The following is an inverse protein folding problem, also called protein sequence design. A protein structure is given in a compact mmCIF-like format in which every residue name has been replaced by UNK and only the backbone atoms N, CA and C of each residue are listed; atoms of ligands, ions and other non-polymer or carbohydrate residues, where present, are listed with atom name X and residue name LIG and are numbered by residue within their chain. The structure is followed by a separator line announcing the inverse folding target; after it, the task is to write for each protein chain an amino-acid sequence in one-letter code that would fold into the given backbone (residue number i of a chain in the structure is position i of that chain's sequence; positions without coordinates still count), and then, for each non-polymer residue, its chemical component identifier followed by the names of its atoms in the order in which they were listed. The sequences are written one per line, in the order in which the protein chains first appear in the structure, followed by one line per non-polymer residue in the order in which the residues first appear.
data_IF_719266224053
#
_entry.id   IF_719266224053
#
_cell.length_a   1.000
_cell.length_b   1.000
_cell.length_c   1.000
_cell.angle_alpha   90.00
_cell.angle_beta   90.00
_cell.angle_gamma   90.00
#
_symmetry.space_group_name_H-M   'P 1'
#
loop_
_entity.id
_entity.type
_entity.pdbx_description
1 polymer ?
#
# COMPACT_ATOMS: atom_id res chain seq x y z
N UNK A 1 -16.93 9.19 28.19
CA UNK A 1 -16.49 8.68 28.80
C UNK A 1 -14.98 8.90 30.18
N UNK A 2 -15.12 8.90 31.17
CA UNK A 2 -14.20 9.83 31.91
C UNK A 2 -13.00 8.42 31.62
N UNK A 3 -11.51 9.36 31.04
CA UNK A 3 -10.77 8.82 30.53
C UNK A 3 -9.72 8.49 31.97
N UNK A 4 -10.49 7.22 32.76
CA UNK A 4 -9.83 6.74 34.09
C UNK A 4 -8.93 5.46 33.82
N UNK A 5 -8.09 5.15 34.41
CA UNK A 5 -6.84 4.17 34.86
C UNK A 5 -6.68 3.99 35.87
N UNK A 6 -6.62 2.79 36.03
CA UNK A 6 -6.60 2.17 37.70
C UNK A 6 -4.97 1.72 37.75
N UNK A 7 -4.02 1.97 37.46
CA UNK A 7 -2.73 1.33 38.03
C UNK A 7 -2.22 0.69 38.78
N UNK A 8 -1.79 -0.76 38.96
CA UNK A 8 -1.70 -2.03 39.57
C UNK A 8 -0.45 -1.47 40.34
N UNK A 9 -0.26 -2.23 41.31
CA UNK A 9 0.71 -2.06 42.11
C UNK A 9 0.55 -1.30 43.89
N UNK A 10 1.73 -0.77 44.44
CA UNK A 10 1.62 -0.23 45.29
C UNK A 10 2.86 1.00 46.00
N UNK A 11 1.97 1.83 46.48
CA UNK A 11 2.97 3.61 46.88
C UNK A 11 2.62 4.32 45.67
N UNK A 12 3.63 5.11 45.69
CA UNK A 12 3.38 6.57 44.91
C UNK A 12 4.07 6.22 43.29
N UNK A 13 3.98 6.48 42.64
CA UNK A 13 4.34 6.62 40.50
C UNK A 13 4.90 7.86 40.49
N UNK A 14 5.93 8.73 39.54
CA UNK A 14 5.81 9.46 38.85
C UNK A 14 5.39 8.77 37.67
N UNK A 15 4.58 10.15 36.98
CA UNK A 15 3.88 9.56 35.44
C UNK A 15 4.60 10.99 34.64
N UNK A 16 4.72 10.59 33.39
CA UNK A 16 4.56 11.47 32.46
C UNK A 16 3.92 10.88 31.15
N UNK A 17 3.31 11.36 30.62
CA UNK A 17 1.93 11.35 29.27
C UNK A 17 2.97 12.33 28.10
N UNK A 18 3.60 11.98 27.14
CA UNK A 18 3.76 12.57 25.98
C UNK A 18 2.66 12.31 25.26
N UNK A 19 2.09 13.30 24.30
CA UNK A 19 1.48 13.56 23.19
C UNK A 19 1.69 12.98 21.60
N UNK A 20 1.01 12.64 21.26
CA UNK A 20 1.93 12.16 19.52
C UNK A 20 2.32 13.39 19.12
N UNK A 21 1.51 15.02 19.37
CA UNK A 21 2.40 16.12 18.77
C UNK A 21 3.63 16.53 19.81
N UNK A 22 4.36 15.90 20.76
CA UNK A 22 4.73 16.20 21.42
C UNK A 22 5.20 16.72 22.86
N UNK A 23 3.72 17.01 22.81
CA UNK A 23 3.39 17.88 24.37
C UNK A 23 3.56 17.01 25.59
N UNK A 24 4.06 17.31 26.86
CA UNK A 24 4.14 16.44 28.03
C UNK A 24 3.49 17.31 29.26
N UNK A 25 3.03 16.16 29.65
CA UNK A 25 2.21 16.36 30.98
C UNK A 25 2.87 15.73 32.09
N UNK A 26 3.49 15.37 33.51
CA UNK A 26 3.77 14.66 34.27
C UNK A 26 3.14 14.78 35.25
N UNK A 27 3.19 14.08 36.76
CA UNK A 27 2.72 14.00 38.04
C UNK A 27 3.11 12.78 38.42
N UNK A 28 2.52 13.08 40.00
CA UNK A 28 2.22 11.51 40.64
C UNK A 28 1.13 11.03 40.47
N UNK A 29 0.95 9.29 40.61
CA UNK A 29 -0.48 9.01 41.40
C UNK A 29 -0.09 8.22 42.33
N UNK A 30 -1.18 7.26 42.98
CA UNK A 30 -1.27 6.90 43.79
C UNK A 30 -1.43 5.12 43.22
N UNK A 31 -1.39 3.78 43.32
CA UNK A 31 -1.07 2.78 42.88
C UNK A 31 -3.00 2.22 43.49
N UNK A 32 -3.40 1.62 42.80
CA UNK A 32 -5.15 1.36 43.49
C UNK A 32 -6.02 2.07 43.32
N UNK A 33 -5.40 3.66 42.93
CA UNK A 33 -6.60 4.99 43.25
C UNK A 33 -7.10 5.23 41.75
N UNK A 34 -8.15 5.49 41.39
CA UNK A 34 -8.44 6.12 39.87
C UNK A 34 -7.52 7.71 39.26
N UNK A 35 -6.72 7.19 38.72
CA UNK A 35 -5.99 8.25 37.60
C UNK A 35 -6.53 8.60 36.61
N UNK A 36 -7.31 10.14 36.25
CA UNK A 36 -7.79 10.58 35.32
C UNK A 36 -6.53 10.98 34.17
N UNK A 37 -6.30 10.78 33.04
CA UNK A 37 -5.92 11.11 32.28
C UNK A 37 -5.73 12.77 31.94
N UNK A 38 -4.44 13.66 31.72
CA UNK A 38 -4.47 14.91 31.64
C UNK A 38 -5.31 15.73 30.38
N UNK A 39 -6.26 16.44 30.81
CA UNK A 39 -6.85 17.30 30.00
C UNK A 39 -7.70 16.47 29.03
N UNK A 40 -8.22 17.53 27.53
CA UNK A 40 -8.67 16.62 26.82
C UNK A 40 -7.54 16.40 25.55
N UNK A 41 -6.78 15.17 25.50
CA UNK A 41 -6.01 14.37 24.85
C UNK A 41 -6.52 14.58 23.46
N UNK A 42 -6.08 14.95 22.16
CA UNK A 42 -6.43 15.07 20.89
C UNK A 42 -6.62 13.77 21.01
N UNK A 43 -6.87 13.29 19.48
CA UNK A 43 -7.09 11.92 19.05
C UNK A 43 -5.94 11.33 18.18
N UNK A 44 -5.61 10.68 18.63
CA UNK A 44 -4.07 9.93 18.30
C UNK A 44 -3.08 8.64 19.43
N UNK A 45 -1.67 9.22 19.27
CA UNK A 45 -0.69 7.66 19.82
C UNK A 45 -0.17 8.33 20.51
N UNK A 46 -0.10 8.37 22.60
CA UNK A 46 0.58 8.99 23.16
C UNK A 46 0.96 8.00 23.82
N UNK A 47 2.31 7.87 24.61
CA UNK A 47 2.90 7.28 25.51
C UNK A 47 2.88 7.39 26.87
N UNK A 48 1.98 7.01 27.48
CA UNK A 48 2.46 6.77 28.97
C UNK A 48 3.71 6.17 29.94
N UNK A 49 4.07 6.67 30.42
CA UNK A 49 5.15 6.28 31.25
C UNK A 49 5.50 6.45 32.62
N UNK A 50 5.28 5.79 33.78
CA UNK A 50 5.24 5.18 35.03
C UNK A 50 6.33 5.22 35.48
N UNK A 51 7.04 5.64 36.35
CA UNK A 51 8.77 5.51 37.12
C UNK A 51 8.54 5.43 38.34
N UNK A 52 9.26 4.65 39.56
CA UNK A 52 9.20 4.18 40.67
C UNK A 52 10.57 4.30 41.07
N UNK A 53 11.35 4.67 42.04
CA UNK A 53 12.58 4.68 41.63
C UNK A 53 13.92 4.20 40.32
N UNK A 54 14.58 3.34 40.22
CA UNK A 54 14.79 2.85 39.38
C UNK A 54 13.88 2.57 37.99
N UNK A 55 13.08 2.13 38.60
CA UNK A 55 12.14 1.38 37.51
C UNK A 55 11.11 2.04 36.93
N UNK A 56 11.04 1.39 35.73
CA UNK A 56 10.05 2.39 34.55
C UNK A 56 9.52 1.65 34.23
N UNK A 57 8.32 2.08 33.32
CA UNK A 57 6.68 0.82 32.93
C UNK A 57 6.43 1.85 31.29
N UNK A 58 6.38 1.28 30.56
CA UNK A 58 5.36 2.00 29.26
C UNK A 58 4.44 1.67 28.72
N UNK A 59 2.95 2.03 28.39
CA UNK A 59 1.85 2.01 27.67
C UNK A 59 1.61 3.08 26.84
N UNK A 60 0.96 2.06 25.97
CA UNK A 60 0.39 3.49 24.60
C UNK A 60 -0.83 3.55 25.21
N UNK A 61 -1.28 4.93 24.95
CA UNK A 61 -2.84 5.54 24.67
C UNK A 61 -3.23 5.60 24.21
N UNK A 62 -4.26 4.94 23.04
CA UNK A 62 -4.66 5.37 22.26
C UNK A 62 -6.15 6.45 22.15
N UNK A 63 -5.92 7.17 21.53
CA UNK A 63 -7.50 7.91 21.50
C UNK A 63 -8.10 8.15 20.41
N UNK A 64 -9.04 7.35 20.14
CA UNK A 64 -10.03 7.02 18.81
C UNK A 64 -11.60 8.43 18.92
N UNK A 65 -11.77 8.39 17.42
CA UNK A 65 -12.81 9.25 17.86
C UNK A 65 -14.01 7.98 17.54
N UNK A 66 -15.20 8.26 17.89
CA UNK A 66 -16.52 7.91 18.13
C UNK A 66 -17.33 6.72 16.78
N UNK A 67 -16.98 7.57 15.94
CA UNK A 67 -17.23 6.89 14.49
C UNK A 67 -15.85 7.13 13.73
N UNK A 68 -16.17 6.52 12.29
CA UNK A 68 -15.00 6.56 11.65
C UNK A 68 -15.10 8.08 10.38
N UNK A 69 -14.72 8.31 9.69
CA UNK A 69 -14.84 9.35 8.91
C UNK A 69 -15.85 8.92 7.71
N UNK A 70 -16.53 10.00 7.59
CA UNK A 70 -17.82 10.27 6.97
C UNK A 70 -17.60 10.77 5.90
N UNK A 71 -17.86 11.26 4.25
CA UNK A 71 -17.95 12.21 3.26
C UNK A 71 -18.93 13.00 3.50
N UNK A 72 -18.83 14.54 3.11
CA UNK A 72 -20.47 15.30 3.70
C UNK A 72 -21.15 15.14 3.05
N UNK A 73 -21.13 14.83 1.58
CA UNK A 73 -22.37 14.41 0.65
C UNK A 73 -23.16 13.30 1.58
N UNK A 74 -22.61 12.47 2.35
CA UNK A 74 -22.98 11.40 2.84
C UNK A 74 -23.05 11.33 4.36
N UNK A 75 -22.65 12.54 4.68
CA UNK A 75 -22.94 12.89 6.45
C UNK A 75 -24.14 13.93 5.92
N UNK A 76 -24.62 14.36 5.01
CA UNK A 76 -25.75 15.54 4.57
C UNK A 76 -26.98 14.32 3.86
N UNK A 77 -26.53 12.90 4.33
CA UNK A 77 -27.91 11.98 3.84
C UNK A 77 -27.89 12.24 2.44
N UNK A 78 -27.12 12.19 1.53
CA UNK A 78 -27.29 12.14 -0.32
C UNK A 78 -26.86 10.70 -0.65
N UNK A 79 -27.76 10.59 -1.79
CA UNK A 79 -27.25 9.41 -2.08
C UNK A 79 -25.92 8.95 -3.20
N UNK A 80 -25.62 8.63 -3.18
CA UNK A 80 -24.27 8.26 -4.12
C UNK A 80 -24.01 6.76 -4.64
N UNK A 81 -23.57 6.84 -6.03
CA UNK A 81 -23.00 5.65 -6.26
C UNK A 81 -21.65 5.22 -7.02
N UNK A 82 -21.58 4.21 -7.75
CA UNK A 82 -19.96 3.89 -7.93
C UNK A 82 -20.07 2.49 -8.53
N UNK A 83 -19.03 2.58 -9.75
CA UNK A 83 -18.91 1.03 -9.74
C UNK A 83 -18.31 -0.30 -9.23
N UNK A 84 -18.05 -1.18 -8.79
CA UNK A 84 -17.93 -2.37 -8.22
C UNK A 84 -17.26 -3.23 -8.97
N UNK A 85 -15.82 -3.35 -9.65
CA UNK A 85 -15.28 -3.72 -10.43
C UNK A 85 -14.29 -4.57 -10.18
N UNK A 86 -13.89 -6.00 -10.37
CA UNK A 86 -12.65 -6.89 -10.69
C UNK A 86 -11.79 -6.52 -11.21
N UNK A 87 -10.61 -5.66 -10.81
CA UNK A 87 -9.89 -5.20 -11.92
C UNK A 87 -9.22 -5.57 -13.06
N UNK A 88 -9.07 -6.67 -12.59
CA UNK A 88 -8.21 -7.80 -13.78
C UNK A 88 -9.20 -8.45 -14.71
N UNK A 89 -10.53 -8.19 -14.81
CA UNK A 89 -11.07 -8.11 -15.55
C UNK A 89 -11.60 -6.94 -16.77
N UNK A 90 -11.10 -5.71 -16.61
CA UNK A 90 -11.38 -4.58 -17.33
C UNK A 90 -11.13 -5.05 -18.33
N UNK A 91 -11.17 -4.81 -19.89
CA UNK A 91 -10.20 -4.38 -21.02
C UNK A 91 -10.97 -3.38 -21.66
N UNK A 92 -9.14 -2.76 -22.23
CA UNK A 92 -9.15 -1.94 -23.06
C UNK A 92 -7.92 -1.97 -24.07
N UNK A 93 -8.17 -1.07 -25.47
CA UNK A 93 -7.51 -1.01 -26.47
C UNK A 93 -5.84 -1.14 -26.02
N UNK A 94 -5.74 -0.45 -24.60
CA UNK A 94 -3.77 -0.52 -24.22
C UNK A 94 -3.19 -1.48 -22.90
N UNK A 95 -4.38 -2.18 -22.64
CA UNK A 95 -3.29 -2.80 -21.68
C UNK A 95 -3.10 -4.45 -22.09
N UNK A 96 -2.24 -4.99 -21.13
CA UNK A 96 -1.55 -5.99 -21.71
C UNK A 96 -2.20 -7.87 -21.44
N UNK A 97 -3.55 -7.69 -21.75
CA UNK A 97 -4.52 -9.20 -21.33
C UNK A 97 -5.13 -9.12 -20.02
N UNK A 98 -4.68 -7.85 -18.81
CA UNK A 98 -5.35 -7.98 -17.85
C UNK A 98 -5.99 -6.42 -17.47
N UNK A 99 -6.58 -5.97 -17.11
CA UNK A 99 -7.12 -4.52 -16.43
C UNK A 99 -6.19 -4.22 -15.41
N UNK A 100 -5.41 -3.14 -15.87
CA UNK A 100 -4.33 -2.43 -14.84
C UNK A 100 -4.81 -0.80 -14.49
N UNK A 101 -3.77 -0.43 -13.94
CA UNK A 101 -3.98 1.17 -13.10
C UNK A 101 -3.82 1.91 -14.22
N UNK A 102 -3.64 1.83 -15.31
CA UNK A 102 -4.27 2.68 -16.66
C UNK A 102 -5.40 2.82 -16.48
N UNK A 103 -6.00 1.55 -16.88
CA UNK A 103 -7.35 1.43 -16.69
C UNK A 103 -8.41 1.80 -16.02
N UNK A 104 -7.55 1.59 -15.03
CA UNK A 104 -8.32 1.88 -13.74
C UNK A 104 -8.14 3.92 -13.72
N UNK A 105 -7.64 5.07 -13.99
CA UNK A 105 -7.56 5.99 -14.16
C UNK A 105 -8.91 6.51 -15.29
N UNK A 106 -8.89 5.21 -16.22
CA UNK A 106 -10.05 5.87 -17.36
C UNK A 106 -10.81 5.32 -17.35
N UNK A 107 -11.15 4.59 -16.02
CA UNK A 107 -12.88 4.19 -15.68
C UNK A 107 -13.55 5.09 -14.90
N UNK A 108 -12.29 5.85 -13.70
CA UNK A 108 -12.69 6.88 -12.65
C UNK A 108 -13.19 7.96 -13.62
N UNK A 109 -12.26 8.72 -14.78
CA UNK A 109 -12.63 9.66 -15.10
C UNK A 109 -13.93 9.53 -15.94
N UNK A 110 -14.22 8.31 -17.21
CA UNK A 110 -15.59 7.90 -17.67
C UNK A 110 -16.89 7.82 -16.34
N UNK A 111 -16.47 7.34 -15.45
CA UNK A 111 -17.45 7.31 -14.30
C UNK A 111 -17.97 8.54 -13.92
N UNK A 112 -16.39 9.25 -13.51
CA UNK A 112 -17.26 10.92 -13.43
C UNK A 112 -17.72 11.76 -13.72
N UNK A 113 -17.65 11.67 -15.34
CA UNK A 113 -18.23 12.03 -15.76
C UNK A 113 -20.03 11.68 -16.24
N UNK A 114 -20.32 10.30 -15.86
CA UNK A 114 -21.73 10.04 -15.76
C UNK A 114 -22.12 10.30 -14.22
N UNK A 115 -21.77 11.47 -13.26
CA UNK A 115 -22.07 11.31 -11.91
C UNK A 115 -21.75 10.00 -10.98
N UNK A 116 -21.38 9.01 -11.17
CA UNK A 116 -20.27 8.37 -10.09
C UNK A 116 -19.47 8.98 -9.20
N UNK A 117 -19.78 8.43 -7.80
CA UNK A 117 -18.65 8.93 -6.95
C UNK A 117 -17.43 8.08 -6.41
N UNK A 118 -17.41 7.11 -6.75
CA UNK A 118 -16.36 5.82 -6.52
C UNK A 118 -16.46 4.94 -7.49
N UNK A 119 -15.18 4.33 -7.81
CA UNK A 119 -14.65 2.73 -7.96
C UNK A 119 -14.45 1.75 -6.87
N UNK A 120 -15.10 0.42 -6.57
CA UNK A 120 -14.89 -0.35 -5.45
C UNK A 120 -13.87 -1.24 -5.80
N UNK A 121 -12.84 -1.62 -5.50
CA UNK A 121 -12.22 -2.54 -5.99
C UNK A 121 -11.68 -3.91 -5.61
N UNK A 122 -11.62 -5.12 -6.09
CA UNK A 122 -11.07 -6.55 -5.37
C UNK A 122 -9.80 -6.06 -4.50
N UNK A 123 -9.37 -6.80 -3.60
CA UNK A 123 -8.23 -6.84 -2.74
C UNK A 123 -6.86 -6.84 -3.88
N UNK A 124 -6.19 -5.22 -4.04
CA UNK A 124 -5.09 -4.96 -5.02
C UNK A 124 -3.71 -5.64 -4.32
N UNK A 125 -3.64 -6.71 -2.86
CA UNK A 125 -2.59 -7.12 -2.27
C UNK A 125 -1.53 -7.40 -2.75
N UNK A 126 -0.19 -7.47 -2.75
CA UNK A 126 0.39 -8.62 -3.39
C UNK A 126 0.67 -9.77 -3.17
N UNK A 127 0.35 -10.97 -5.06
CA UNK A 127 0.49 -12.12 -4.74
C UNK A 127 1.79 -12.42 -5.20
N UNK A 128 1.93 -13.41 -5.81
CA UNK A 128 3.23 -13.88 -6.28
C UNK A 128 3.63 -13.93 -7.40
N UNK A 129 4.60 -12.94 -8.23
CA UNK A 129 4.99 -12.84 -9.77
C UNK A 129 5.83 -14.51 -9.88
N UNK A 130 6.29 -15.12 -9.11
CA UNK A 130 7.32 -15.92 -9.23
C UNK A 130 6.37 -16.70 -9.65
N UNK A 131 4.62 -17.03 -9.30
CA UNK A 131 3.83 -17.74 -9.64
C UNK A 131 2.79 -17.43 -9.68
N UNK A 132 2.64 -17.04 -10.82
CA UNK A 132 1.38 -15.74 -11.34
C UNK A 132 0.08 -16.65 -11.28
N UNK A 133 -0.28 -17.84 -11.96
CA UNK A 133 -0.99 -18.77 -11.57
C UNK A 133 -2.22 -18.91 -10.46
N UNK A 134 -1.43 -18.81 -9.18
CA UNK A 134 -2.01 -18.09 -7.91
C UNK A 134 -2.37 -17.15 -7.70
N UNK A 135 -3.79 -16.49 -8.39
CA UNK A 135 -4.44 -15.49 -8.68
C UNK A 135 -5.61 -15.35 -7.66
N UNK A 136 -5.62 -15.67 -6.68
CA UNK A 136 -6.71 -15.82 -6.11
C UNK A 136 -6.55 -14.21 -4.79
N UNK A 137 -6.96 -13.13 -4.99
CA UNK A 137 -7.10 -12.06 -4.38
C UNK A 137 -6.99 -12.00 -2.84
N UNK A 138 -7.73 -13.06 -2.04
CA UNK A 138 -7.93 -13.50 -1.10
C UNK A 138 -7.01 -14.30 -0.27
N UNK A 139 -5.70 -14.80 -1.10
CA UNK A 139 -4.76 -15.75 -0.50
C UNK A 139 -3.47 -15.02 -0.61
N UNK A 140 -3.25 -13.44 -0.36
CA UNK A 140 -2.04 -12.48 -0.95
C UNK A 140 -1.08 -13.13 0.08
N UNK A 141 0.37 -12.78 -0.51
CA UNK A 141 1.71 -12.90 0.24
C UNK A 141 1.73 -11.51 1.27
N UNK A 142 1.14 -10.52 0.95
CA UNK A 142 1.11 -9.73 1.84
C UNK A 142 -0.09 -8.79 1.57
N UNK A 143 -0.73 -8.55 2.95
CA UNK A 143 -1.93 -7.36 2.39
C UNK A 143 -1.17 -5.83 2.69
N UNK A 144 0.16 -5.86 2.72
CA UNK A 144 0.93 -4.36 2.99
C UNK A 144 1.34 -4.04 1.51
N UNK A 145 1.46 -4.84 1.08
CA UNK A 145 1.88 -4.60 -0.49
C UNK A 145 1.12 -4.55 -1.52
N UNK A 146 1.88 -3.95 -2.72
CA UNK A 146 0.31 -4.16 -3.71
C UNK A 146 0.79 -5.38 -4.72
N UNK A 147 0.44 -5.51 -5.78
CA UNK A 147 0.24 -6.82 -6.54
C UNK A 147 0.54 -6.33 -8.18
N UNK A 148 2.15 -6.16 -8.45
CA UNK A 148 2.62 -5.96 -9.16
C UNK A 148 2.17 -6.36 -11.04
N UNK A 149 1.06 -7.02 -10.87
CA UNK A 149 0.42 -7.64 -12.32
C UNK A 149 -0.39 -5.98 -12.40
N UNK A 150 -0.66 -5.34 -11.62
CA UNK A 150 -1.23 -3.84 -12.36
C UNK A 150 -0.84 -3.07 -12.34
N UNK A 151 0.83 -2.95 -12.61
CA UNK A 151 1.35 -1.87 -13.05
C UNK A 151 1.27 -1.53 -14.30
N UNK A 152 0.49 -0.58 -14.83
CA UNK A 152 0.34 -0.25 -16.85
C UNK A 152 2.14 0.53 -16.92
N UNK A 153 2.31 -0.84 -17.81
CA UNK A 153 3.79 -0.67 -18.08
C UNK A 153 4.00 0.37 -19.49
N UNK A 154 2.90 0.64 -19.94
CA UNK A 154 3.36 1.66 -20.67
C UNK A 154 3.28 2.81 -20.53
N UNK A 155 2.99 3.61 -19.21
CA UNK A 155 3.12 4.51 -18.38
C UNK A 155 4.33 4.59 -17.75
N UNK A 156 5.31 4.26 -17.89
CA UNK A 156 6.75 3.65 -17.04
C UNK A 156 7.71 4.40 -18.16
N UNK A 157 7.73 5.35 -17.86
CA UNK A 157 8.62 6.31 -18.02
C UNK A 157 10.12 6.32 -18.63
N UNK A 158 10.81 4.84 -18.01
CA UNK A 158 12.20 4.15 -18.33
C UNK A 158 11.74 2.84 -19.33
N UNK A 159 10.95 2.50 -19.41
CA UNK A 159 9.93 1.86 -20.37
C UNK A 159 9.96 2.41 -21.84
N UNK A 160 9.95 3.16 -21.74
CA UNK A 160 9.38 4.31 -23.05
C UNK A 160 10.60 4.90 -23.62
N UNK A 161 11.86 4.95 -22.50
CA UNK A 161 13.14 5.58 -23.11
C UNK A 161 14.47 4.68 -23.34
N UNK A 162 13.98 3.72 -22.71
CA UNK A 162 14.58 2.65 -22.80
C UNK A 162 14.74 1.81 -24.19
N UNK A 163 15.88 2.03 -25.09
CA UNK A 163 15.81 1.69 -26.42
C UNK A 163 15.86 0.09 -26.53
N UNK A 164 16.62 -0.78 -25.48
CA UNK A 164 16.49 -2.15 -25.56
C UNK A 164 14.84 -2.33 -25.08
N UNK A 165 14.21 -2.36 -24.40
CA UNK A 165 12.73 -2.31 -24.26
C UNK A 165 11.95 -2.11 -25.43
N UNK A 166 12.23 -0.83 -26.31
CA UNK A 166 11.60 -0.27 -27.61
C UNK A 166 11.69 -1.74 -28.24
N UNK A 167 12.81 -2.11 -28.35
CA UNK A 167 13.61 -3.26 -29.42
C UNK A 167 12.77 -3.90 -29.42
N UNK A 168 12.70 -5.08 -27.86
CA UNK A 168 11.82 -5.58 -27.07
C UNK A 168 10.50 -6.09 -27.68
N UNK A 169 10.40 -4.90 -27.39
CA UNK A 169 8.66 -5.03 -27.50
C UNK A 169 8.26 -4.76 -28.97
N UNK A 170 8.85 -4.34 -29.80
CA UNK A 170 8.54 -4.21 -31.62
C UNK A 170 8.88 -5.45 -31.90
N UNK A 171 9.74 -6.36 -31.27
CA UNK A 171 9.67 -7.57 -31.69
C UNK A 171 8.35 -8.83 -32.25
N UNK A 172 8.72 -9.20 -32.87
CA UNK A 172 7.40 -9.86 -33.43
C UNK A 172 6.76 -11.69 -32.61
N UNK A 173 8.26 -11.75 -31.85
CA UNK A 173 7.76 -12.13 -30.63
C UNK A 173 7.19 -11.51 -29.57
N UNK A 174 7.62 -10.69 -29.54
CA UNK A 174 6.40 -10.17 -28.24
C UNK A 174 5.12 -9.69 -28.70
N UNK A 175 4.92 -8.98 -29.91
CA UNK A 175 3.81 -8.59 -30.00
C UNK A 175 2.76 -9.67 -29.97
N UNK A 176 3.21 -10.91 -30.91
CA UNK A 176 2.08 -11.81 -31.00
C UNK A 176 1.62 -12.20 -29.84
N UNK A 177 2.62 -12.68 -28.51
CA UNK A 177 2.67 -12.78 -27.50
C UNK A 177 1.43 -11.98 -26.83
N UNK A 178 1.74 -10.64 -26.52
CA UNK A 178 0.89 -10.27 -25.82
C UNK A 178 -0.40 -9.94 -26.83
N UNK A 179 -0.69 -10.39 -28.04
CA UNK A 179 -1.86 -10.31 -29.05
C UNK A 179 -3.02 -11.54 -28.65
N UNK A 180 -2.02 -12.43 -28.01
CA UNK A 180 -2.47 -13.82 -27.70
C UNK A 180 -3.27 -13.64 -26.33
N UNK A 181 -2.37 -12.73 -25.21
CA UNK A 181 -3.10 -12.35 -23.97
C UNK A 181 -3.85 -11.48 -24.40
N UNK A 182 -4.61 -11.05 -24.96
CA UNK A 182 -5.12 -9.76 -24.89
C UNK A 182 -6.64 -10.74 -25.77
N UNK A 183 -6.26 -11.68 -26.64
CA UNK A 183 -7.30 -12.29 -26.77
C UNK A 183 -7.92 -13.44 -26.82
N UNK A 184 -7.43 -13.83 -25.28
CA UNK A 184 -7.49 -14.70 -24.67
C UNK A 184 -9.19 -14.55 -23.64
N UNK A 185 -10.01 -15.18 -23.62
CA UNK A 185 -11.53 -15.32 -22.90
C UNK A 185 -11.00 -14.89 -21.34
N UNK A 186 -10.21 -16.20 -20.81
CA UNK A 186 -9.84 -15.42 -19.47
C UNK A 186 -8.85 -14.74 -19.33
N UNK A 187 -8.09 -14.53 -18.62
CA UNK A 187 -6.80 -13.52 -17.93
C UNK A 187 -5.77 -14.98 -17.85
N UNK A 188 -4.64 -14.74 -18.52
CA UNK A 188 -3.55 -15.67 -18.57
C UNK A 188 -2.53 -15.17 -17.85
N UNK A 189 -2.60 -15.05 -16.49
CA UNK A 189 -2.19 -14.56 -15.94
C UNK A 189 -0.31 -14.98 -15.72
N UNK A 190 -0.37 -16.31 -16.57
CA UNK A 190 1.04 -16.20 -16.51
C UNK A 190 1.89 -15.72 -17.25
N UNK A 191 0.76 -15.56 -18.77
CA UNK A 191 1.82 -14.85 -19.66
C UNK A 191 1.79 -13.31 -19.63
N UNK A 192 0.60 -12.85 -19.21
CA UNK A 192 0.99 -11.24 -18.20
C UNK A 192 2.15 -11.15 -17.67
N UNK A 193 2.29 -11.62 -16.75
CA UNK A 193 2.88 -10.93 -15.71
C UNK A 193 4.23 -11.19 -16.29
N UNK A 194 4.62 -12.66 -17.04
CA UNK A 194 5.97 -13.02 -17.91
C UNK A 194 6.29 -11.71 -18.67
N UNK A 195 4.86 -10.75 -19.64
CA UNK A 195 5.15 -10.05 -20.50
C UNK A 195 5.72 -8.37 -19.55
N UNK A 196 5.12 -8.66 -18.52
CA UNK A 196 5.30 -7.32 -17.68
C UNK A 196 6.62 -7.43 -16.57
N UNK A 197 7.40 -8.24 -16.65
CA UNK A 197 8.41 -8.42 -15.75
C UNK A 197 9.26 -8.68 -16.92
N UNK A 198 9.14 -9.30 -18.27
CA UNK A 198 10.03 -8.66 -19.05
C UNK A 198 10.64 -7.26 -19.72
N UNK A 199 9.19 -6.25 -19.25
CA UNK A 199 9.30 -5.04 -19.70
C UNK A 199 9.98 -4.48 -18.43
N UNK A 200 9.36 -4.41 -17.57
CA UNK A 200 10.10 -3.84 -16.21
C UNK A 200 11.54 -4.07 -15.89
N UNK A 201 12.32 -5.43 -16.19
CA UNK A 201 13.55 -5.67 -16.09
C UNK A 201 14.47 -4.78 -17.28
N UNK A 202 13.59 -4.47 -18.53
CA UNK A 202 14.51 -3.52 -19.35
C UNK A 202 14.12 -2.04 -18.60
N UNK A 203 12.86 -1.35 -18.59
CA UNK A 203 12.93 -0.41 -17.63
C UNK A 203 14.00 -0.23 -16.48
N UNK A 204 14.18 -1.15 -15.45
CA UNK A 204 14.92 -0.93 -14.21
C UNK A 204 16.30 -0.57 -14.89
N UNK A 205 16.59 -1.10 -16.17
CA UNK A 205 17.80 -1.37 -16.35
C UNK A 205 18.46 0.20 -17.03
N UNK A 206 17.39 0.69 -17.44
CA UNK A 206 17.48 2.07 -17.91
C UNK A 206 17.21 3.25 -16.88
N UNK A 207 16.53 2.40 -16.06
CA UNK A 207 16.39 3.74 -14.44
C UNK A 207 17.73 3.83 -13.64
N UNK A 208 18.48 2.44 -13.83
CA UNK A 208 19.36 2.27 -13.07
C UNK A 208 20.74 3.38 -13.53
N UNK A 209 20.49 3.85 -15.12
CA UNK A 209 21.19 4.81 -15.37
C UNK A 209 21.39 6.04 -15.05
N UNK A 210 20.15 6.35 -14.35
CA UNK A 210 19.71 7.83 -14.36
C UNK A 210 20.79 8.58 -13.50
N UNK A 211 20.82 9.67 -13.29
CA UNK A 211 21.57 10.55 -11.72
C UNK A 211 21.10 10.45 -10.95
N UNK A 212 21.61 10.21 -10.10
CA UNK A 212 21.54 9.85 -8.27
C UNK A 212 20.91 11.29 -8.25
N UNK A 213 20.62 11.89 -8.27
CA UNK A 213 20.38 13.40 -8.14
C UNK A 213 19.23 14.31 -8.88
N UNK A 214 18.36 12.82 -9.59
CA UNK A 214 17.21 12.88 -10.41
C UNK A 214 15.67 13.22 -9.39
N UNK A 215 15.26 13.39 -9.56
CA UNK A 215 13.42 13.41 -8.90
C UNK A 215 13.41 12.49 -8.34
N UNK A 216 13.19 11.40 -9.72
CA UNK A 216 12.71 9.83 -9.89
C UNK A 216 13.63 8.94 -9.24
N UNK A 217 15.16 9.09 -9.38
CA UNK A 217 16.05 8.69 -8.44
C UNK A 217 15.62 8.36 -7.22
N UNK A 218 15.48 9.74 -6.49
CA UNK A 218 14.93 10.82 -4.92
C UNK A 218 14.02 10.24 -4.29
N UNK A 219 12.80 10.49 -5.39
CA UNK A 219 11.98 9.47 -4.90
C UNK A 219 11.77 8.18 -4.82
N UNK A 220 11.76 7.64 -5.76
CA UNK A 220 12.55 5.96 -5.41
C UNK A 220 13.35 5.47 -4.26
N UNK A 221 14.19 6.37 -4.09
CA UNK A 221 15.06 6.27 -2.83
C UNK A 221 14.11 6.57 -1.02
N UNK A 222 13.31 7.78 -1.24
CA UNK A 222 12.84 7.62 -0.28
C UNK A 222 11.78 6.68 0.02
N UNK A 223 10.81 5.88 -1.13
CA UNK A 223 10.17 5.25 -1.28
C UNK A 223 10.41 3.67 -0.46
N UNK A 224 11.70 3.75 -0.36
CA UNK A 224 12.72 2.50 -0.05
C UNK A 224 13.14 2.67 1.15
N UNK A 225 13.07 3.70 1.85
CA UNK A 225 13.25 3.96 2.90
C UNK A 225 12.31 4.01 3.84
N UNK A 226 11.23 4.74 3.46
CA UNK A 226 9.88 5.00 4.01
C UNK A 226 9.78 3.34 4.30
N UNK A 227 9.72 2.47 2.64
CA UNK A 227 8.94 1.18 3.26
C UNK A 227 9.71 0.04 4.27
N UNK A 228 10.87 0.82 4.98
CA UNK A 228 12.03 0.16 5.81
C UNK A 228 12.12 -1.47 5.43
N UNK A 229 12.03 -2.38 7.03
CA UNK A 229 12.12 -3.33 6.54
C UNK A 229 11.23 -4.83 6.59
N UNK A 230 10.02 -4.06 6.40
CA UNK A 230 8.75 -4.63 5.62
C UNK A 230 8.67 -4.98 3.95
N UNK A 231 9.13 -3.61 3.58
CA UNK A 231 9.72 -3.62 1.88
C UNK A 231 10.55 -4.09 1.49
N UNK A 232 11.55 -4.63 2.38
CA UNK A 232 12.64 -5.12 1.79
C UNK A 232 12.85 -6.79 1.92
N UNK A 233 11.85 -7.01 2.88
CA UNK A 233 11.24 -8.84 3.35
C UNK A 233 10.55 -8.74 1.85
N UNK A 234 9.13 -7.89 1.60
CA UNK A 234 8.45 -8.72 0.50
C UNK A 234 9.62 -8.64 -0.77
N UNK A 235 10.29 -7.51 -0.70
CA UNK A 235 11.24 -7.61 -2.27
C UNK A 235 12.20 -8.95 -2.00
N UNK A 236 12.75 -9.23 -1.30
CA UNK A 236 13.23 -10.43 -1.09
C UNK A 236 13.03 -11.59 -0.87
N UNK A 237 11.72 -11.72 -0.62
CA UNK A 237 11.02 -13.02 -0.80
C UNK A 237 10.67 -13.21 -2.27
N UNK A 238 10.23 -12.18 -3.21
CA UNK A 238 9.76 -12.28 -4.26
C UNK A 238 11.06 -12.91 -5.44
N UNK A 239 12.23 -11.98 -4.66
CA UNK A 239 13.13 -12.30 -5.78
C UNK A 239 13.91 -13.59 -5.65
N UNK A 240 13.72 -14.70 -3.85
CA UNK A 240 13.76 -15.72 -3.54
C UNK A 240 13.22 -17.16 -4.43
N UNK A 241 12.07 -16.43 -4.42
CA UNK A 241 10.96 -16.89 -4.93
C UNK A 241 11.12 -17.29 -6.38
N UNK A 242 11.05 -16.15 -6.87
CA UNK A 242 12.21 -16.41 -8.42
C UNK A 242 13.27 -17.06 -9.00
N UNK A 243 14.19 -17.21 -8.30
CA UNK A 243 15.14 -17.69 -8.42
C UNK A 243 14.91 -19.21 -8.23
N UNK A 244 14.43 -20.11 -6.92
CA UNK A 244 13.80 -20.59 -6.54
C UNK A 244 12.73 -21.88 -7.81
N UNK A 245 12.27 -20.95 -8.70
CA UNK A 245 11.61 -21.74 -9.78
C UNK A 245 12.15 -21.79 -10.95
N UNK A 246 13.61 -20.93 -11.03
CA UNK A 246 14.38 -21.09 -12.37
C UNK A 246 15.18 -22.45 -11.94
N UNK A 247 15.31 -23.04 -11.11
CA UNK A 247 15.74 -24.76 -11.27
C UNK A 247 15.07 -25.47 -10.84
#
# INVERSE_FOLDING_TARGET
GKRQLTPQGSGVYRWQLQTENGKQHSGELTASEPFTLPGPLAQGYHQLTLSKGKKSWQTRIIVAPRRCYLPPPLEAGEKRWGALVQLYTVRSEQNWGIGDFGDLDQLLVQLAERGGDFVGLNPLHALYPASAGFASPYSPSSRRWLNVIYIDVSQVADFQQSAAAQKWWKSARTRKALTKAREAELVDYEAVMALKLAALRHAWAHFQTRDSQSEEHQSWAAFVHEGGDSLRYQAAYDGIQLERRAD
#
